data_IF_796520045262
#
_entry.id   IF_796520045262
#
_cell.length_a   1.000
_cell.length_b   1.000
_cell.length_c   1.000
_cell.angle_alpha   90.00
_cell.angle_beta   90.00
_cell.angle_gamma   90.00
#
_symmetry.space_group_name_H-M   'P 1'
#
loop_
_entity.id
_entity.type
_entity.pdbx_description
1 polymer ?
#
# COMPACT_ATOMS: atom_id res chain seq x y z
N UNK A 1 -31.16 13.98 -15.96
CA UNK A 1 -31.40 12.97 -15.72
C UNK A 1 -30.20 12.48 -14.33
N UNK A 2 -31.19 11.48 -13.46
CA UNK A 2 -30.21 11.47 -12.48
C UNK A 2 -30.49 10.03 -12.72
N UNK A 3 -29.58 9.15 -13.06
CA UNK A 3 -29.22 7.97 -13.11
C UNK A 3 -29.31 7.13 -11.40
N UNK A 4 -30.08 5.96 -11.39
CA UNK A 4 -29.95 5.71 -10.07
C UNK A 4 -28.21 5.54 -9.67
N UNK A 5 -28.31 5.74 -8.63
CA UNK A 5 -26.40 5.39 -7.95
C UNK A 5 -25.76 3.84 -8.07
N UNK A 6 -26.42 2.79 -8.01
CA UNK A 6 -26.73 1.64 -8.59
C UNK A 6 -26.15 1.33 -10.02
N UNK A 7 -26.67 2.16 -10.59
CA UNK A 7 -26.20 1.94 -12.54
C UNK A 7 -25.43 2.40 -12.77
N UNK A 8 -25.06 3.24 -12.09
CA UNK A 8 -23.63 4.38 -12.38
C UNK A 8 -22.55 3.43 -11.84
N UNK A 9 -22.58 2.95 -10.80
CA UNK A 9 -21.39 2.03 -9.62
C UNK A 9 -21.76 0.72 -10.83
N UNK A 10 -22.04 -0.03 -11.87
CA UNK A 10 -22.67 -1.21 -11.85
C UNK A 10 -21.80 -0.51 -13.08
N UNK A 11 -21.67 0.28 -14.28
CA UNK A 11 -21.14 0.71 -15.23
C UNK A 11 -19.91 1.20 -15.21
N UNK A 12 -19.24 1.87 -14.25
CA UNK A 12 -17.98 2.38 -13.89
C UNK A 12 -17.13 0.96 -13.44
N UNK A 13 -17.70 0.05 -12.51
CA UNK A 13 -17.27 -1.51 -12.51
C UNK A 13 -16.82 -2.23 -13.18
N UNK A 14 -17.85 -2.32 -14.68
CA UNK A 14 -18.16 -2.98 -15.47
C UNK A 14 -17.03 -2.56 -16.81
N UNK A 15 -17.06 -1.14 -16.85
CA UNK A 15 -15.74 -0.48 -17.24
C UNK A 15 -14.16 -1.09 -16.97
N UNK A 16 -14.07 -0.86 -15.78
CA UNK A 16 -12.71 -0.68 -14.69
C UNK A 16 -12.26 -2.57 -15.12
N UNK A 17 -13.17 -3.62 -14.54
CA UNK A 17 -12.92 -4.80 -15.17
C UNK A 17 -12.67 -5.02 -17.05
N UNK A 18 -13.66 -4.13 -17.82
CA UNK A 18 -13.28 -4.26 -19.14
C UNK A 18 -11.84 -3.71 -19.30
N UNK A 19 -11.24 -2.51 -18.62
CA UNK A 19 -10.11 -2.20 -19.03
C UNK A 19 -8.88 -3.18 -18.47
N UNK A 20 -9.22 -4.14 -17.07
CA UNK A 20 -7.93 -4.73 -16.66
C UNK A 20 -7.89 -6.22 -17.37
N UNK A 21 -9.51 -6.64 -18.04
CA UNK A 21 -9.16 -7.73 -19.04
C UNK A 21 -8.66 -7.33 -20.46
N UNK A 22 -8.58 -5.83 -20.99
CA UNK A 22 -7.72 -5.82 -22.01
C UNK A 22 -6.41 -5.61 -21.24
N UNK A 23 -6.12 -5.11 -20.57
CA UNK A 23 -4.70 -4.92 -19.97
C UNK A 23 -3.98 -6.26 -20.16
N UNK A 24 -4.99 -7.31 -19.62
CA UNK A 24 -3.90 -8.83 -19.07
C UNK A 24 -3.57 -9.50 -20.65
N UNK A 25 -4.50 -9.32 -21.48
CA UNK A 25 -4.28 -9.95 -22.48
C UNK A 25 -3.34 -8.84 -23.47
N UNK A 26 -2.99 -7.60 -23.70
CA UNK A 26 -1.56 -7.39 -23.81
C UNK A 26 -0.63 -7.40 -23.33
N UNK A 27 -0.76 -8.01 -21.86
CA UNK A 27 1.00 -8.41 -21.43
C UNK A 27 0.21 -9.40 -20.65
N UNK A 28 0.90 -10.69 -21.37
CA UNK A 28 0.40 -12.25 -20.28
C UNK A 28 1.97 -12.63 -19.77
N UNK A 29 3.10 -11.64 -19.74
CA UNK A 29 4.46 -12.34 -19.02
C UNK A 29 4.22 -11.46 -17.33
N UNK A 30 2.87 -10.85 -17.34
CA UNK A 30 2.63 -10.19 -15.84
C UNK A 30 3.24 -11.10 -15.02
N UNK A 31 4.06 -10.95 -14.34
CA UNK A 31 4.02 -11.45 -12.22
C UNK A 31 2.90 -11.48 -11.86
N UNK A 32 2.27 -11.91 -11.28
CA UNK A 32 1.38 -12.15 -10.11
C UNK A 32 1.69 -11.11 -8.90
N UNK A 33 3.20 -10.95 -8.50
CA UNK A 33 3.61 -9.97 -7.36
C UNK A 33 2.93 -8.24 -7.87
N UNK A 34 1.99 -8.56 -8.82
CA UNK A 34 1.60 -6.93 -9.26
C UNK A 34 0.42 -6.61 -8.53
N UNK A 35 -0.10 -7.98 -8.08
CA UNK A 35 -1.67 -7.78 -7.04
C UNK A 35 -0.94 -7.39 -6.00
N UNK A 36 0.70 -7.06 -5.41
CA UNK A 36 0.60 -6.61 -3.66
C UNK A 36 0.52 -4.89 -3.88
N UNK A 37 1.50 -4.19 -5.28
CA UNK A 37 0.85 -2.89 -5.36
C UNK A 37 -0.34 -2.75 -5.21
N UNK A 38 -1.07 -3.22 -6.02
CA UNK A 38 -2.27 -2.78 -6.52
C UNK A 38 -3.58 -2.73 -5.14
N UNK A 39 -2.70 -3.85 -4.61
CA UNK A 39 -4.09 -3.93 -3.25
C UNK A 39 -3.29 -3.12 -2.42
N UNK A 40 -1.95 -2.72 -2.65
CA UNK A 40 -1.33 -2.15 -1.82
C UNK A 40 -1.82 -0.06 -2.13
N UNK A 41 -2.28 0.20 -3.02
CA UNK A 41 -2.83 1.57 -3.77
C UNK A 41 -4.01 1.71 -3.13
N UNK A 42 -5.20 0.15 -3.56
CA UNK A 42 -6.21 0.60 -3.33
C UNK A 42 -6.68 1.10 -1.98
N UNK A 43 -5.95 0.24 -0.89
CA UNK A 43 -6.24 0.69 0.26
C UNK A 43 -5.77 2.03 1.06
N UNK A 44 -4.99 3.16 0.53
CA UNK A 44 -4.05 3.82 0.47
C UNK A 44 -4.98 4.73 -0.04
N UNK A 45 -5.58 4.83 -1.11
CA UNK A 45 -6.26 5.82 -1.89
C UNK A 45 -8.20 5.55 -1.47
N UNK A 46 -8.54 4.48 -0.65
CA UNK A 46 -9.62 4.47 -0.62
C UNK A 46 -10.35 4.69 1.15
N UNK A 47 -10.35 3.70 1.91
CA UNK A 47 -10.32 3.24 3.07
C UNK A 47 -9.48 2.32 3.54
N UNK A 48 -8.95 2.37 4.79
CA UNK A 48 -8.12 1.51 5.60
C UNK A 48 -9.12 0.38 5.43
N UNK A 49 -8.62 -1.11 5.68
CA UNK A 49 -9.02 -2.51 6.14
C UNK A 49 -10.21 -2.42 6.89
N UNK A 50 -10.18 -2.16 8.53
CA UNK A 50 -10.93 -1.97 9.07
C UNK A 50 -12.04 -0.83 9.06
N UNK A 51 -12.12 -0.05 8.33
CA UNK A 51 -13.04 1.02 7.73
C UNK A 51 -13.98 0.40 7.14
N UNK A 52 -13.28 -0.82 5.96
CA UNK A 52 -14.32 -1.23 5.37
C UNK A 52 -15.00 -2.29 6.20
N UNK A 53 -14.08 -3.19 7.11
CA UNK A 53 -15.27 -4.10 7.86
C UNK A 53 -16.37 -3.29 8.40
N UNK A 54 -16.48 -1.92 8.72
CA UNK A 54 -16.98 -1.16 9.87
C UNK A 54 -17.79 -1.08 8.98
N UNK A 55 -17.80 -0.51 7.67
CA UNK A 55 -19.08 -0.30 6.67
C UNK A 55 -19.66 -1.39 6.17
N UNK A 56 -19.27 -2.69 6.42
CA UNK A 56 -19.81 -4.14 6.53
C UNK A 56 -20.70 -4.75 8.19
N UNK A 57 -20.58 -3.76 8.93
CA UNK A 57 -21.37 -4.22 9.88
C UNK A 57 -20.31 -4.95 11.11
N UNK A 58 -19.09 -5.36 11.00
CA UNK A 58 -18.04 -5.74 11.52
C UNK A 58 -17.02 -5.14 12.21
N UNK A 59 -17.74 -4.72 13.18
CA UNK A 59 -16.51 -3.61 14.32
C UNK A 59 -15.42 -4.50 14.63
N UNK A 60 -14.19 -3.95 14.04
CA UNK A 60 -12.95 -4.72 14.55
C UNK A 60 -13.19 -4.01 15.96
N UNK A 61 -12.95 -3.33 16.76
CA UNK A 61 -12.36 -2.66 17.75
C UNK A 61 -12.61 -0.95 17.81
N UNK A 62 -12.06 -0.80 19.42
CA UNK A 62 -12.00 1.17 19.35
C UNK A 62 -10.50 1.28 18.57
N UNK A 63 -11.18 2.09 17.14
CA UNK A 63 -10.00 2.85 16.31
C UNK A 63 -9.54 3.95 17.25
N UNK A 64 -8.54 3.98 18.26
CA UNK A 64 -8.21 5.50 18.80
C UNK A 64 -6.81 6.08 17.77
N UNK A 65 -6.74 7.73 17.28
CA UNK A 65 -6.34 8.13 16.51
C UNK A 65 -4.98 8.22 17.00
N UNK A 66 -4.25 7.80 17.61
CA UNK A 66 -2.66 7.54 18.00
C UNK A 66 -2.36 6.15 17.58
N UNK A 67 -3.05 5.00 17.84
CA UNK A 67 -2.68 3.52 17.93
C UNK A 67 -3.04 2.89 16.49
N UNK A 68 -4.07 3.65 16.01
CA UNK A 68 -5.09 3.17 15.30
C UNK A 68 -5.08 1.59 14.99
N UNK A 69 -5.59 0.87 14.29
CA UNK A 69 -6.11 -0.65 14.24
C UNK A 69 -5.64 -1.40 14.57
N UNK A 70 -5.60 -2.29 15.28
CA UNK A 70 -4.47 -3.09 15.11
C UNK A 70 -4.60 -4.59 13.50
N UNK A 71 -5.39 -4.46 13.57
CA UNK A 71 -5.87 -5.25 12.40
C UNK A 71 -5.62 -4.47 10.53
N UNK A 72 -5.39 -3.07 10.99
CA UNK A 72 -4.68 -2.62 9.89
C UNK A 72 -2.97 -2.27 9.71
N UNK A 73 -2.63 -2.49 11.12
CA UNK A 73 -1.41 -2.55 11.17
C UNK A 73 -0.60 -4.00 10.78
N UNK A 74 -1.78 -4.86 10.80
CA UNK A 74 -1.04 -6.13 10.63
C UNK A 74 -1.11 -6.71 8.89
N UNK A 75 -2.27 -5.74 8.31
CA UNK A 75 -2.42 -5.67 7.07
C UNK A 75 -1.48 -5.13 6.19
N UNK A 76 -1.34 -4.02 6.33
CA UNK A 76 -0.10 -3.30 5.63
C UNK A 76 1.79 -3.78 6.23
N UNK A 77 1.71 -4.54 7.77
CA UNK A 77 3.37 -5.38 7.39
C UNK A 77 3.06 -6.30 6.83
N UNK A 78 1.60 -7.11 6.56
CA UNK A 78 1.57 -8.53 5.94
C UNK A 78 2.06 -8.14 4.53
N UNK A 79 1.58 -6.87 4.08
CA UNK A 79 1.84 -6.30 2.28
C UNK A 79 3.32 -6.23 2.20
N UNK A 80 3.83 -5.30 3.29
CA UNK A 80 5.49 -4.79 2.98
C UNK A 80 6.61 -6.26 3.29
N UNK A 81 6.23 -7.03 3.98
CA UNK A 81 6.47 -8.55 4.14
C UNK A 81 6.54 -9.04 2.65
N UNK A 82 5.95 -9.12 2.41
CA UNK A 82 5.24 -9.86 1.05
C UNK A 82 6.07 -9.36 -0.12
N UNK A 83 5.81 -7.68 -0.39
CA UNK A 83 6.41 -6.91 -0.97
C UNK A 83 7.99 -6.76 -0.67
N UNK A 84 8.65 -6.78 0.63
CA UNK A 84 10.30 -7.52 0.34
C UNK A 84 10.41 -8.36 0.05
N UNK A 85 9.62 -9.80 0.32
CA UNK A 85 9.63 -11.32 -0.07
C UNK A 85 10.17 -10.90 -1.99
N UNK A 86 8.62 -10.88 -1.81
CA UNK A 86 9.20 -10.67 -3.65
C UNK A 86 10.48 -10.01 -4.70
N UNK A 87 11.01 -8.86 -3.89
CA UNK A 87 11.92 -8.14 -4.23
C UNK A 87 13.10 -9.00 -3.89
N UNK A 88 13.38 -9.97 -2.66
CA UNK A 88 14.41 -10.43 -2.41
C UNK A 88 14.60 -11.58 -3.27
N UNK A 89 13.51 -11.98 -3.57
CA UNK A 89 13.94 -13.52 -4.92
C UNK A 89 14.18 -13.02 -6.21
N UNK A 90 13.67 -11.33 -6.14
CA UNK A 90 14.11 -10.83 -7.63
C UNK A 90 15.43 -10.69 -7.48
N UNK A 91 16.23 -10.67 -6.85
CA UNK A 91 17.22 -10.40 -6.78
C UNK A 91 18.34 -8.67 -6.87
N UNK A 92 16.89 -8.03 -6.08
CA UNK A 92 17.00 -7.32 -6.43
C UNK A 92 18.59 -6.41 -5.95
N UNK A 93 19.09 -5.59 -6.40
CA UNK A 93 20.25 -5.05 -5.53
C UNK A 93 20.06 -3.69 -5.05
N UNK A 94 19.58 -4.07 -3.63
CA UNK A 94 19.67 -2.72 -2.83
C UNK A 94 20.31 -1.49 -3.27
N UNK A 95 22.25 -1.88 -2.83
CA UNK A 95 23.15 -0.89 -2.62
C UNK A 95 23.15 -0.04 -4.32
N UNK A 96 22.59 -0.85 -5.25
CA UNK A 96 22.58 -0.01 -6.41
C UNK A 96 21.11 1.05 -6.69
N UNK A 97 20.20 0.39 -5.85
CA UNK A 97 18.91 1.52 -5.29
C UNK A 97 19.54 2.53 -4.68
N UNK A 98 19.79 2.51 -4.07
CA UNK A 98 20.31 3.35 -2.78
C UNK A 98 21.30 4.35 -3.59
N UNK A 99 22.55 3.72 -4.35
CA UNK A 99 23.03 4.92 -4.89
C UNK A 99 22.60 5.35 -6.26
N UNK A 100 21.61 5.01 -7.16
CA UNK A 100 20.80 5.85 -7.41
C UNK A 100 19.67 6.89 -6.99
N UNK A 101 19.43 6.70 -5.80
CA UNK A 101 18.27 7.31 -5.17
C UNK A 101 18.78 8.40 -3.95
N UNK A 102 20.04 8.36 -3.87
CA UNK A 102 20.97 9.10 -2.56
C UNK A 102 19.99 10.03 -1.94
N UNK A 103 18.84 11.55 -3.20
CA UNK A 103 18.64 12.30 -2.41
C UNK A 103 17.31 11.59 -1.33
N UNK A 104 16.16 10.23 -1.77
CA UNK A 104 15.04 9.76 -1.31
C UNK A 104 15.88 9.10 -0.14
N UNK A 105 16.95 8.35 -0.33
CA UNK A 105 17.74 7.84 1.34
C UNK A 105 17.97 8.83 1.83
N UNK A 106 18.72 9.65 1.96
CA UNK A 106 18.66 11.28 2.69
C UNK A 106 17.39 11.52 3.36
N UNK A 107 16.44 11.62 2.71
CA UNK A 107 15.51 11.90 3.03
C UNK A 107 14.61 10.80 4.36
N UNK A 108 14.64 9.66 3.64
CA UNK A 108 14.35 8.33 4.41
C UNK A 108 15.18 8.34 6.08
N UNK A 109 16.24 9.01 6.21
CA UNK A 109 17.36 8.94 7.31
C UNK A 109 16.68 10.13 7.99
N UNK A 110 16.55 11.13 7.35
CA UNK A 110 16.10 12.24 7.65
C UNK A 110 15.08 12.08 8.65
N UNK A 111 14.00 11.45 8.25
CA UNK A 111 12.67 10.83 8.75
C UNK A 111 13.07 10.29 10.26
N UNK A 112 13.83 8.98 9.81
CA UNK A 112 14.28 8.02 10.46
C UNK A 112 14.79 8.93 11.88
N UNK A 113 15.77 10.33 11.77
CA UNK A 113 16.75 10.89 12.65
C UNK A 113 15.13 11.43 13.60
N UNK A 114 14.49 12.21 13.25
CA UNK A 114 13.58 12.80 13.63
C UNK A 114 12.10 12.25 14.23
N UNK A 115 12.36 11.09 14.34
CA UNK A 115 11.46 10.17 15.21
C UNK A 115 12.05 10.58 16.61
N UNK A 116 13.16 10.37 16.56
CA UNK A 116 14.04 10.77 18.55
C UNK A 116 13.75 12.38 19.08
N UNK A 117 12.85 12.83 17.95
CA UNK A 117 12.47 14.33 18.76
C UNK A 117 10.96 14.53 18.68
N UNK A 118 10.31 13.30 18.36
CA UNK A 118 8.74 13.36 18.34
C UNK A 118 8.49 13.40 19.83
N UNK A 119 7.20 13.58 20.23
CA UNK A 119 6.39 13.70 21.43
C UNK A 119 6.21 12.51 21.54
N UNK A 120 5.84 11.22 19.79
CA UNK A 120 5.26 9.77 20.22
C UNK A 120 6.07 9.11 19.40
N UNK A 121 7.06 9.04 19.53
CA UNK A 121 8.33 8.30 18.89
C UNK A 121 7.60 6.85 18.70
N UNK A 122 7.30 6.06 19.25
CA UNK A 122 6.34 4.43 18.95
C UNK A 122 5.67 4.81 17.82
N UNK A 123 4.56 5.63 17.81
CA UNK A 123 4.06 5.95 16.85
C UNK A 123 4.66 6.54 15.33
N UNK A 124 5.58 7.82 15.84
CA UNK A 124 6.33 8.18 14.46
C UNK A 124 6.77 7.00 13.60
N UNK A 125 7.82 6.15 14.56
CA UNK A 125 8.52 4.50 14.17
C UNK A 125 7.33 3.71 13.33
N UNK A 126 5.94 3.36 14.26
CA UNK A 126 5.42 2.78 13.28
C UNK A 126 4.61 2.93 11.72
N UNK A 127 4.52 4.83 11.65
CA UNK A 127 4.75 5.64 10.88
C UNK A 127 5.85 5.31 9.66
N UNK A 128 6.34 5.60 9.81
CA UNK A 128 8.33 5.18 9.17
C UNK A 128 7.99 3.84 8.48
N UNK A 129 7.85 2.58 9.54
CA UNK A 129 8.02 1.44 8.67
C UNK A 129 6.87 1.64 7.71
N UNK A 130 5.78 2.11 7.45
CA UNK A 130 4.93 2.35 7.24
C UNK A 130 5.19 2.84 5.84
N UNK A 131 5.70 3.90 6.00
CA UNK A 131 6.50 4.66 4.57
C UNK A 131 7.41 3.91 3.59
N UNK A 132 7.92 3.38 4.14
CA UNK A 132 8.66 2.25 3.58
C UNK A 132 8.47 1.44 2.63
N UNK A 133 7.25 0.78 2.61
CA UNK A 133 6.03 0.39 1.85
C UNK A 133 6.00 0.81 0.37
N UNK A 134 6.24 2.54 0.23
CA UNK A 134 5.65 3.03 -0.64
C UNK A 134 6.69 2.66 -2.15
N UNK A 135 8.27 3.02 -1.42
CA UNK A 135 9.46 2.48 -2.73
C UNK A 135 8.99 0.93 -3.11
N UNK A 136 8.59 0.38 -1.65
CA UNK A 136 9.17 -0.86 -1.44
C UNK A 136 7.81 -1.65 -3.11
N UNK A 137 6.58 -1.07 -3.43
CA UNK A 137 5.94 -1.13 -3.86
C UNK A 137 6.14 -0.95 -5.59
N UNK A 138 6.99 0.06 -5.23
CA UNK A 138 7.27 1.32 -6.49
C UNK A 138 8.54 0.01 -7.45
N UNK A 139 9.71 -0.61 -6.36
CA UNK A 139 10.15 -1.17 -6.86
C UNK A 139 9.66 -2.78 -7.07
N UNK A 140 8.57 -3.60 -6.98
CA UNK A 140 7.75 -4.23 -7.73
C UNK A 140 7.65 -3.82 -8.94
N UNK A 141 7.05 -3.20 -9.18
CA UNK A 141 6.20 -2.33 -10.68
C UNK A 141 7.33 -2.06 -11.78
N UNK A 142 8.39 -2.02 -11.21
CA UNK A 142 9.59 -1.53 -12.07
C UNK A 142 10.58 -2.99 -12.37
#
# INVERSE_FOLDING_TARGET
>A
MHTPPSVALLLTVAFVVFLFRRDIRERPDVTGALWIPLIWFLIICSRQASEWLNTFGLHVGAITLEEGSPLDRCVYFGLIAAGTYVLSKRHVQLSEIIRQNQWLTIFFVYCFLAIFWSDFPFVAFKRWIKVLGHPIMALIIL
#
